data_IF_434530599043
#
_entry.id   IF_434530599043
#
_cell.length_a   1.000
_cell.length_b   1.000
_cell.length_c   1.000
_cell.angle_alpha   90.00
_cell.angle_beta   90.00
_cell.angle_gamma   90.00
#
_symmetry.space_group_name_H-M   'P 1'
#
loop_
_entity.id
_entity.type
_entity.pdbx_description
1 polymer ?
#
# COMPACT_ATOMS: atom_id res chain seq x y z
N UNK A 1 14.46 -17.77 -11.92
CA UNK A 1 13.21 -17.35 -11.85
C UNK A 1 12.16 -16.04 -11.32
N UNK A 2 11.81 -15.77 -12.65
CA UNK A 2 11.12 -14.59 -12.50
C UNK A 2 9.48 -14.51 -11.46
N UNK A 3 9.62 -14.45 -10.22
CA UNK A 3 8.34 -14.88 -9.71
C UNK A 3 7.63 -13.37 -9.77
N UNK A 4 6.25 -13.80 -10.91
CA UNK A 4 5.31 -12.49 -10.93
C UNK A 4 4.62 -12.27 -10.19
N UNK A 5 5.57 -10.60 -9.62
CA UNK A 5 4.91 -9.97 -8.18
C UNK A 5 3.33 -9.19 -8.69
N UNK A 6 2.60 -10.11 -8.40
CA UNK A 6 1.23 -9.75 -8.78
C UNK A 6 0.86 -7.79 -8.10
N UNK A 7 1.28 -7.33 -8.63
CA UNK A 7 0.50 -5.50 -8.08
C UNK A 7 -0.79 -5.72 -8.08
N UNK A 8 -1.68 -5.78 -6.94
CA UNK A 8 -2.98 -5.42 -7.27
C UNK A 8 -3.07 -3.61 -7.69
N UNK A 9 -3.90 -3.14 -8.31
CA UNK A 9 -4.90 -1.68 -8.32
C UNK A 9 -5.49 -1.12 -7.08
N UNK A 10 -4.88 -0.52 -6.87
CA UNK A 10 -5.49 0.38 -5.74
C UNK A 10 -6.69 1.02 -6.26
N UNK A 11 -7.62 0.73 -6.15
CA UNK A 11 -8.90 2.12 -6.34
C UNK A 11 -9.80 1.64 -5.69
N UNK A 12 -10.31 2.95 -4.63
CA UNK A 12 -11.54 2.28 -3.42
C UNK A 12 -11.94 3.66 -3.63
N UNK A 13 -13.19 3.34 -3.13
CA UNK A 13 -14.23 4.53 -2.94
C UNK A 13 -14.02 4.88 -1.15
N UNK A 14 -13.02 4.63 -0.69
CA UNK A 14 -12.89 4.81 1.57
C UNK A 14 -11.59 5.99 0.98
N UNK A 15 -11.15 6.27 2.83
CA UNK A 15 -10.06 6.12 3.03
C UNK A 15 -9.36 4.76 3.68
N UNK A 16 -8.40 4.65 3.49
CA UNK A 16 -7.52 3.28 4.14
C UNK A 16 -6.72 4.13 4.90
N UNK A 17 -6.73 4.23 6.08
CA UNK A 17 -5.53 4.53 7.26
C UNK A 17 -4.78 3.48 7.16
N UNK A 18 -3.26 3.35 6.93
CA UNK A 18 -2.49 1.70 7.51
C UNK A 18 -1.46 2.50 8.23
N UNK A 19 -1.20 1.34 9.56
CA UNK A 19 0.23 1.05 10.18
C UNK A 19 0.35 -0.05 10.00
N UNK A 20 2.07 -0.16 9.96
CA UNK A 20 2.34 -0.86 9.47
C UNK A 20 3.25 -1.21 10.67
N UNK A 21 2.84 -2.50 11.18
CA UNK A 21 3.72 -3.40 12.50
C UNK A 21 4.85 -3.92 11.65
N UNK A 22 5.01 -4.74 10.67
CA UNK A 22 5.64 -5.92 10.49
C UNK A 22 6.01 -5.79 8.51
N UNK A 23 6.94 -5.93 8.51
CA UNK A 23 7.09 -6.15 6.66
C UNK A 23 7.30 -4.88 6.10
N UNK A 24 7.13 -4.63 4.87
CA UNK A 24 7.45 -3.45 4.11
C UNK A 24 6.68 -3.94 2.77
N UNK A 25 5.85 -2.27 2.44
CA UNK A 25 4.40 -2.24 1.49
C UNK A 25 5.53 -0.89 0.81
N UNK A 26 5.22 -0.94 -0.46
CA UNK A 26 5.79 -0.10 -1.81
C UNK A 26 4.45 0.56 -2.51
N UNK A 27 4.12 1.88 -2.51
CA UNK A 27 2.94 2.06 -3.39
C UNK A 27 3.37 3.06 -4.25
N UNK A 28 3.02 2.86 -5.44
CA UNK A 28 3.35 3.83 -6.48
C UNK A 28 2.17 4.00 -7.20
N UNK A 29 2.00 5.44 -7.27
CA UNK A 29 1.05 5.94 -7.77
C UNK A 29 1.04 6.23 -9.32
N UNK A 30 -0.19 7.00 -9.90
CA UNK A 30 -0.19 7.21 -11.65
C UNK A 30 1.01 7.68 -12.21
N UNK A 31 1.11 8.50 -11.73
CA UNK A 31 2.51 9.09 -12.45
C UNK A 31 3.97 8.29 -11.52
N UNK A 32 4.24 7.12 -11.72
CA UNK A 32 4.86 6.13 -10.90
C UNK A 32 5.93 6.55 -10.10
N UNK A 33 5.56 7.71 -9.30
CA UNK A 33 6.17 7.76 -7.84
C UNK A 33 5.97 6.75 -7.08
N UNK A 34 6.53 6.40 -6.77
CA UNK A 34 7.02 5.40 -5.59
C UNK A 34 7.17 5.70 -4.22
N UNK A 35 6.80 5.24 -3.10
CA UNK A 35 6.95 5.77 -1.75
C UNK A 35 7.02 4.25 -1.01
N UNK A 36 8.20 4.07 -0.22
CA UNK A 36 8.00 2.71 0.89
C UNK A 36 7.96 2.82 1.91
N UNK A 37 6.96 1.77 3.16
CA UNK A 37 6.42 2.05 4.60
C UNK A 37 7.07 0.30 4.37
N UNK A 38 7.74 1.21 5.99
CA UNK A 38 8.04 -0.34 7.16
C UNK A 38 7.41 -0.26 8.35
N UNK A 39 8.26 -0.84 9.02
CA UNK A 39 7.54 -1.10 10.26
C UNK A 39 7.95 0.55 11.39
N UNK A 40 6.36 1.00 11.60
CA UNK A 40 6.37 1.97 12.55
C UNK A 40 5.48 3.00 11.92
N UNK A 41 5.87 3.20 9.93
CA UNK A 41 5.54 3.93 9.72
C UNK A 41 3.71 3.87 9.27
N UNK A 42 3.04 5.08 8.98
CA UNK A 42 1.71 5.28 9.08
C UNK A 42 1.06 6.29 7.64
N UNK A 43 0.24 5.94 6.81
CA UNK A 43 -0.23 6.95 5.58
C UNK A 43 -1.71 6.51 5.72
N UNK A 44 -2.19 7.47 4.53
CA UNK A 44 -3.46 6.84 3.75
C UNK A 44 -3.20 6.89 2.56
N UNK A 45 -3.97 5.92 2.16
CA UNK A 45 -4.29 5.12 0.61
C UNK A 45 -5.72 6.16 0.77
N UNK A 46 -5.65 7.69 0.32
CA UNK A 46 -7.03 8.17 0.02
C UNK A 46 -7.70 7.52 -1.01
N UNK A 47 -9.38 7.81 -1.13
CA UNK A 47 -10.10 7.77 -1.78
C UNK A 47 -9.79 8.25 -3.13
N UNK A 48 -10.12 7.52 -3.81
CA UNK A 48 -9.82 7.83 -6.09
C UNK A 48 -8.16 7.70 -6.10
N UNK A 49 -7.26 6.89 -4.63
CA UNK A 49 -5.92 6.82 -5.36
C UNK A 49 -6.11 6.03 -6.35
N UNK A 50 -4.82 5.92 -7.53
CA UNK A 50 -4.76 5.40 -8.53
C UNK A 50 -3.23 4.98 -8.35
N UNK A 51 -3.16 3.62 -8.32
CA UNK A 51 -1.63 3.16 -8.35
C UNK A 51 -1.83 1.92 -7.87
N UNK A 52 -0.94 1.07 -7.62
CA UNK A 52 -0.10 -0.25 -7.12
C UNK A 52 -0.14 -0.23 -5.25
N UNK A 53 -0.43 -1.23 -5.41
CA UNK A 53 -0.02 -1.58 -3.70
C UNK A 53 1.27 -2.52 -3.75
N UNK A 54 2.67 -3.06 -3.60
CA UNK A 54 3.07 -4.05 -3.56
C UNK A 54 3.55 -4.72 -2.07
N UNK A 55 3.97 -5.75 -1.61
CA UNK A 55 4.00 -5.99 -0.94
C UNK A 55 5.42 -6.90 -0.64
N UNK A 56 6.53 -5.86 -0.86
CA UNK A 56 8.19 -6.34 -0.66
C UNK A 56 8.05 -7.65 0.26
N UNK A 57 7.74 -7.78 1.14
CA UNK A 57 7.84 -9.16 2.41
C UNK A 57 6.52 -9.17 2.88
N UNK A 58 6.73 -9.92 3.38
CA UNK A 58 5.26 -10.90 3.91
C UNK A 58 5.07 -9.04 4.99
N UNK A 59 3.53 -9.00 5.20
CA UNK A 59 2.90 -7.47 6.36
C UNK A 59 2.21 -7.84 6.53
N UNK A 60 2.30 -7.40 8.25
CA UNK A 60 1.11 -7.33 9.15
C UNK A 60 1.45 -5.97 9.53
N UNK A 61 -0.17 -5.42 9.31
CA UNK A 61 -0.48 -3.95 9.83
C UNK A 61 -2.13 -4.06 10.14
N UNK A 62 -2.36 -2.63 10.89
CA UNK A 62 -3.42 -2.34 11.23
C UNK A 62 -4.08 -1.51 10.30
N UNK A 63 -5.43 -1.40 10.33
CA UNK A 63 -5.88 -0.27 8.99
C UNK A 63 -7.44 0.04 9.45
N UNK A 64 -7.26 1.58 9.29
CA UNK A 64 -8.79 2.13 9.41
C UNK A 64 -9.50 2.50 8.12
N UNK A 65 -10.49 1.93 7.94
CA UNK A 65 -11.61 2.25 6.81
C UNK A 65 -12.61 3.17 7.20
N UNK A 66 -12.48 4.78 6.73
CA UNK A 66 -13.89 5.86 6.56
C UNK A 66 -14.03 5.62 4.61
N UNK A 67 -15.16 5.38 5.04
CA UNK A 67 -16.55 5.14 3.92
C UNK A 67 -17.75 6.37 3.92
#
# INVERSE_FOLDING_TARGET
>A
MFRSVRRPRCECDYDEMCHILEGTVRLTDADGVAKTFGPGDSFVVAAGFKGTWENITPVRKVYFILG
#
